data_IF_462718376092
#
_entry.id   IF_462718376092
#
_cell.length_a   1.000
_cell.length_b   1.000
_cell.length_c   1.000
_cell.angle_alpha   90.00
_cell.angle_beta   90.00
_cell.angle_gamma   90.00
#
_symmetry.space_group_name_H-M   'P 1'
#
loop_
_entity.id
_entity.type
_entity.pdbx_description
1 polymer ?
#
# COMPACT_ATOMS: atom_id res chain seq x y z
N UNK A 1 -42.99 -51.18 -36.70
CA UNK A 1 -42.07 -51.78 -37.94
C UNK A 1 -40.78 -51.17 -38.16
N UNK A 2 -39.87 -51.90 -37.80
CA UNK A 2 -38.40 -51.72 -37.56
C UNK A 2 -37.49 -51.04 -38.74
N UNK A 3 -37.38 -50.12 -38.49
CA UNK A 3 -36.25 -49.44 -39.74
C UNK A 3 -34.68 -49.24 -39.23
N UNK A 4 -33.60 -50.59 -39.38
CA UNK A 4 -32.05 -50.24 -38.77
C UNK A 4 -31.53 -49.18 -39.42
N UNK A 5 -30.56 -48.06 -39.14
CA UNK A 5 -29.81 -47.78 -39.64
C UNK A 5 -28.31 -47.97 -38.36
N UNK A 6 -27.54 -48.88 -39.71
CA UNK A 6 -26.26 -49.35 -38.71
C UNK A 6 -25.43 -47.94 -38.73
N UNK A 7 -24.77 -47.69 -37.57
CA UNK A 7 -23.88 -46.62 -36.83
C UNK A 7 -22.67 -47.78 -36.74
N UNK A 8 -21.54 -47.55 -37.74
CA UNK A 8 -20.16 -48.34 -37.57
C UNK A 8 -19.97 -48.36 -35.88
N UNK A 9 -18.94 -49.57 -35.48
CA UNK A 9 -18.36 -49.83 -34.22
C UNK A 9 -17.09 -50.01 -34.82
N UNK A 10 -16.48 -48.38 -34.83
CA UNK A 10 -15.32 -48.11 -34.05
C UNK A 10 -15.42 -46.79 -34.19
N UNK A 11 -15.01 -46.04 -32.67
CA UNK A 11 -14.75 -44.83 -32.82
C UNK A 11 -14.88 -45.04 -31.04
N UNK A 12 -13.67 -45.64 -30.03
CA UNK A 12 -13.63 -45.03 -28.57
C UNK A 12 -12.89 -43.63 -28.79
N UNK A 13 -13.41 -43.43 -28.30
CA UNK A 13 -13.15 -41.57 -28.52
C UNK A 13 -12.34 -41.76 -26.99
N UNK A 14 -10.72 -41.43 -27.60
CA UNK A 14 -9.61 -41.81 -26.46
C UNK A 14 -9.99 -40.81 -25.15
N UNK A 15 -10.20 -41.24 -24.28
CA UNK A 15 -10.91 -40.57 -22.89
C UNK A 15 -9.40 -40.08 -22.31
N UNK A 16 -7.83 -39.92 -23.24
CA UNK A 16 -7.04 -39.85 -22.76
C UNK A 16 -6.65 -38.07 -22.68
N UNK A 17 -7.48 -37.76 -23.57
CA UNK A 17 -7.26 -36.27 -23.76
C UNK A 17 -7.80 -34.87 -23.00
N UNK A 18 -8.59 -36.12 -22.10
CA UNK A 18 -9.89 -35.01 -21.04
C UNK A 18 -8.77 -34.91 -20.08
N UNK A 19 -7.66 -35.64 -19.43
CA UNK A 19 -6.91 -35.78 -18.21
C UNK A 19 -5.11 -34.82 -18.25
N UNK A 20 -5.15 -34.39 -19.87
CA UNK A 20 -3.82 -33.95 -19.95
C UNK A 20 -4.14 -32.45 -19.97
N UNK A 21 -5.63 -31.66 -19.86
CA UNK A 21 -5.86 -30.43 -19.69
C UNK A 21 -5.91 -29.83 -18.07
N UNK A 22 -5.91 -30.72 -17.29
CA UNK A 22 -6.24 -30.31 -15.43
C UNK A 22 -4.46 -29.94 -14.98
N UNK A 23 -3.74 -30.98 -15.78
CA UNK A 23 -2.35 -31.31 -14.94
C UNK A 23 -1.91 -29.54 -14.67
N UNK A 24 -1.71 -28.89 -16.30
CA UNK A 24 -0.97 -27.88 -16.67
C UNK A 24 -1.20 -26.74 -15.64
N UNK A 25 -2.31 -26.36 -14.65
CA UNK A 25 -2.45 -25.47 -13.84
C UNK A 25 -2.33 -25.32 -12.74
N UNK A 26 -1.46 -26.86 -12.12
CA UNK A 26 -0.90 -26.53 -10.91
C UNK A 26 0.67 -25.72 -10.67
N UNK A 27 1.25 -25.77 -11.90
CA UNK A 27 2.02 -24.88 -11.45
C UNK A 27 2.19 -23.19 -11.28
N UNK A 28 1.32 -22.86 -10.81
CA UNK A 28 1.79 -21.24 -10.55
C UNK A 28 3.62 -21.01 -10.24
N UNK A 29 4.06 -20.99 -11.09
CA UNK A 29 5.82 -20.35 -10.94
C UNK A 29 5.36 -18.67 -10.74
N UNK A 30 5.84 -18.05 -9.74
CA UNK A 30 5.22 -16.66 -10.10
C UNK A 30 6.24 -16.20 -10.69
N UNK A 31 5.89 -14.96 -11.33
CA UNK A 31 6.95 -14.50 -12.30
C UNK A 31 7.92 -13.59 -11.47
N UNK A 32 9.07 -13.98 -10.85
CA UNK A 32 10.39 -13.46 -10.36
C UNK A 32 11.23 -13.74 -11.28
N UNK A 33 11.80 -12.67 -11.90
CA UNK A 33 13.13 -13.18 -12.56
C UNK A 33 14.37 -13.32 -11.89
N UNK A 34 15.53 -13.68 -12.28
CA UNK A 34 16.41 -14.36 -11.64
C UNK A 34 17.40 -12.67 -10.87
N UNK A 35 16.78 -11.51 -11.80
CA UNK A 35 17.11 -10.71 -11.65
C UNK A 35 16.55 -9.50 -10.40
N UNK A 36 15.09 -10.18 -10.18
CA UNK A 36 14.69 -10.10 -8.80
C UNK A 36 15.23 -10.22 -7.44
N UNK A 37 15.41 -11.81 -7.58
CA UNK A 37 15.81 -12.46 -6.51
C UNK A 37 17.34 -11.35 -6.45
N UNK A 38 18.08 -11.76 -7.09
CA UNK A 38 19.28 -10.89 -6.75
C UNK A 38 19.25 -9.25 -6.13
N UNK A 39 18.15 -8.62 -6.57
CA UNK A 39 18.48 -7.13 -6.12
C UNK A 39 17.23 -7.41 -4.59
N UNK A 40 16.97 -8.43 -4.15
CA UNK A 40 15.95 -8.14 -2.81
C UNK A 40 16.90 -9.15 -2.26
N UNK A 41 17.55 -10.41 -2.38
CA UNK A 41 18.23 -11.39 -1.58
C UNK A 41 19.53 -10.89 -1.73
N UNK A 42 20.34 -10.39 -2.20
CA UNK A 42 22.33 -10.02 -2.66
C UNK A 42 22.52 -9.91 -1.50
N UNK A 43 21.28 -8.62 -0.03
CA UNK A 43 22.53 -7.92 1.14
C UNK A 43 22.26 -8.53 2.41
N UNK A 44 21.37 -9.53 2.61
CA UNK A 44 21.17 -10.10 4.03
C UNK A 44 20.04 -9.57 4.18
N UNK A 45 19.35 -8.05 4.35
CA UNK A 45 18.25 -7.79 4.82
C UNK A 45 16.89 -8.50 4.52
N UNK A 46 16.47 -9.71 5.47
CA UNK A 46 15.27 -10.15 5.30
C UNK A 46 13.66 -9.24 5.74
N UNK A 47 14.37 -7.97 6.53
CA UNK A 47 13.62 -7.14 6.60
C UNK A 47 12.82 -6.09 5.57
N UNK A 48 14.12 -5.43 4.79
CA UNK A 48 13.96 -4.80 3.94
C UNK A 48 13.02 -5.42 3.07
N UNK A 49 13.17 -6.52 2.45
CA UNK A 49 12.66 -7.55 1.44
C UNK A 49 10.99 -7.17 1.82
N UNK A 50 10.72 -7.91 3.18
CA UNK A 50 9.52 -7.96 3.72
C UNK A 50 8.79 -6.39 3.99
N UNK A 51 9.12 -5.86 4.14
CA UNK A 51 8.74 -4.38 4.32
C UNK A 51 8.49 -3.67 3.11
N UNK A 52 9.28 -4.11 2.07
CA UNK A 52 8.66 -3.75 0.57
C UNK A 52 7.62 -4.81 0.00
N UNK A 53 7.35 -6.09 0.21
CA UNK A 53 6.34 -7.17 -0.11
C UNK A 53 5.34 -6.59 0.17
N UNK A 54 4.92 -6.28 1.75
CA UNK A 54 4.18 -5.38 2.55
C UNK A 54 3.67 -4.07 1.95
N UNK A 55 4.67 -3.08 1.52
CA UNK A 55 4.34 -2.00 0.41
C UNK A 55 3.59 -2.25 -0.55
N UNK A 56 3.84 -3.51 -1.47
CA UNK A 56 3.57 -4.02 -2.44
C UNK A 56 1.88 -4.38 -2.77
N UNK A 57 1.53 -5.02 -1.06
CA UNK A 57 0.25 -5.42 -1.07
C UNK A 57 -0.80 -4.30 -0.01
N UNK A 58 0.00 -3.55 0.20
CA UNK A 58 -0.90 -2.25 0.85
C UNK A 58 -1.08 -1.04 -0.12
N UNK A 59 -0.44 -0.49 -1.50
CA UNK A 59 -0.72 0.36 -1.94
C UNK A 59 -1.63 0.04 -2.85
N UNK A 60 -1.76 -1.62 -3.44
CA UNK A 60 -3.08 -1.22 -4.09
C UNK A 60 -4.60 -1.48 -3.59
N UNK A 61 -4.83 -1.61 -2.05
CA UNK A 61 -5.99 -1.24 -1.57
C UNK A 61 -7.01 -0.33 -2.07
N UNK A 62 -6.36 0.84 -1.94
CA UNK A 62 -6.39 2.25 -2.46
C UNK A 62 -7.47 2.17 -4.03
N UNK A 63 -6.31 1.22 -4.89
CA UNK A 63 -6.92 0.93 -6.17
C UNK A 63 -7.54 -0.14 -6.68
N UNK A 64 -8.01 -1.13 -5.36
CA UNK A 64 -9.05 -2.16 -5.20
C UNK A 64 -10.34 -1.67 -5.52
N UNK A 65 -10.51 -0.62 -4.77
CA UNK A 65 -11.95 0.08 -4.52
C UNK A 65 -12.74 0.49 -5.61
N UNK A 66 -11.73 0.96 -6.27
CA UNK A 66 -12.25 1.74 -7.83
C UNK A 66 -12.73 0.50 -9.11
N UNK A 67 -11.97 -0.73 -8.89
CA UNK A 67 -12.22 -1.71 -9.56
C UNK A 67 -13.04 -2.01 -10.03
N UNK A 68 -13.18 -2.01 -11.48
CA UNK A 68 -15.12 -3.06 -11.24
C UNK A 68 -15.33 -4.23 -11.05
N UNK A 69 -14.55 -4.79 -10.84
CA UNK A 69 -15.36 -6.33 -10.44
C UNK A 69 -14.49 -6.90 -8.99
N UNK A 70 -14.38 -5.64 -8.33
CA UNK A 70 -13.79 -6.03 -6.73
C UNK A 70 -15.10 -6.28 -6.21
N UNK A 71 -15.32 -6.58 -5.43
CA UNK A 71 -16.55 -7.09 -3.96
C UNK A 71 -17.12 -5.57 -2.91
N UNK A 72 -15.68 -5.01 -2.84
CA UNK A 72 -15.89 -4.32 -2.25
C UNK A 72 -15.76 -2.58 -3.20
N UNK A 73 -16.47 -2.39 -4.13
CA UNK A 73 -16.32 -1.58 -5.53
C UNK A 73 -17.12 -0.30 -4.78
N UNK A 74 -16.48 0.97 -4.54
CA UNK A 74 -17.21 2.49 -3.80
C UNK A 74 -15.76 3.47 -4.16
N UNK A 75 -16.70 3.76 -5.30
CA UNK A 75 -15.92 5.26 -6.15
C UNK A 75 -15.68 6.17 -4.95
N UNK A 76 -16.87 6.70 -4.33
CA UNK A 76 -17.08 8.10 -3.21
C UNK A 76 -15.92 7.73 -2.35
N UNK A 77 -15.32 6.35 -1.52
CA UNK A 77 -14.57 6.32 -0.83
C UNK A 77 -13.27 6.31 -1.17
N UNK A 78 -12.80 6.35 -2.87
CA UNK A 78 -11.63 7.12 -3.57
C UNK A 78 -11.73 8.25 -3.57
N UNK A 79 -12.70 8.88 -4.17
CA UNK A 79 -12.56 10.30 -4.16
C UNK A 79 -12.43 10.70 -2.89
N UNK A 80 -13.00 10.47 -1.63
CA UNK A 80 -12.71 10.67 -0.44
C UNK A 80 -10.71 10.98 -0.06
N UNK A 81 -10.37 9.43 -0.06
CA UNK A 81 -8.77 9.77 -0.45
C UNK A 81 -8.33 10.16 -0.78
N UNK A 82 -8.34 10.49 -2.59
CA UNK A 82 -8.00 11.78 -3.29
C UNK A 82 -8.12 12.77 -2.71
N UNK A 83 -8.99 13.41 -2.42
CA UNK A 83 -9.15 14.89 -1.97
C UNK A 83 -8.69 15.02 -0.99
N UNK A 84 -8.39 14.11 0.20
CA UNK A 84 -8.03 14.30 1.65
C UNK A 84 -6.73 14.29 1.20
N UNK A 85 -6.25 13.37 0.51
CA UNK A 85 -4.45 13.24 0.18
C UNK A 85 -4.01 14.96 -0.36
N UNK A 86 -4.70 15.15 -1.39
CA UNK A 86 -4.37 15.94 -2.26
C UNK A 86 -4.72 17.83 -1.48
N UNK A 87 -5.27 17.53 -0.11
CA UNK A 87 -5.38 19.18 0.39
C UNK A 87 -4.11 18.84 1.47
N UNK A 88 -4.15 17.53 1.91
CA UNK A 88 -3.06 17.64 2.61
C UNK A 88 -1.52 18.05 2.40
N UNK A 89 -1.51 17.73 1.06
CA UNK A 89 -0.05 18.20 0.18
C UNK A 89 0.30 19.29 -0.20
N UNK A 90 -1.13 20.02 -0.56
CA UNK A 90 -1.11 21.39 -1.21
C UNK A 90 -0.81 21.91 0.23
N UNK A 91 -1.37 21.91 1.47
CA UNK A 91 -1.23 22.82 2.10
C UNK A 91 0.29 22.89 3.14
N UNK A 92 0.53 21.63 3.15
CA UNK A 92 2.71 21.38 3.22
C UNK A 92 2.89 22.00 2.09
N UNK A 93 2.58 22.20 0.61
CA UNK A 93 3.36 22.71 -0.26
C UNK A 93 3.02 24.97 0.37
N UNK A 94 2.22 25.16 0.26
CA UNK A 94 2.33 26.62 0.88
C UNK A 94 2.82 27.05 1.74
N UNK A 95 2.81 26.14 2.86
CA UNK A 95 3.80 26.18 3.82
C UNK A 95 5.53 26.44 3.68
N UNK A 96 5.52 25.41 2.73
CA UNK A 96 7.36 25.20 2.41
C UNK A 96 7.23 26.08 1.34
N UNK A 97 6.46 26.71 0.58
CA UNK A 97 6.78 27.89 -0.39
C UNK A 97 6.81 29.03 0.27
N UNK A 98 5.99 29.30 1.77
CA UNK A 98 6.52 30.60 2.74
C UNK A 98 7.85 30.74 3.43
N UNK A 99 8.20 29.18 3.54
CA UNK A 99 9.65 29.29 4.05
C UNK A 99 10.66 29.55 3.11
N UNK A 100 10.29 28.96 1.76
CA UNK A 100 11.70 28.84 0.52
C UNK A 100 11.12 28.33 -0.87
N UNK A 101 11.70 28.18 -2.00
CA UNK A 101 11.17 27.31 -3.31
C UNK A 101 11.11 25.90 -3.17
N UNK A 102 9.86 25.27 -3.08
CA UNK A 102 9.75 24.19 -3.88
C UNK A 102 10.08 24.08 -5.35
N UNK A 103 10.53 22.30 -5.50
CA UNK A 103 11.29 21.63 -7.02
C UNK A 103 10.19 21.34 -7.37
N UNK A 104 10.07 20.20 -6.41
CA UNK A 104 8.93 18.96 -7.47
C UNK A 104 7.86 19.06 -6.40
N UNK A 105 6.98 18.47 -7.15
CA UNK A 105 5.57 18.03 -5.90
C UNK A 105 4.59 16.61 -6.62
N UNK A 106 4.93 15.77 -5.99
CA UNK A 106 4.68 14.57 -6.39
C UNK A 106 3.12 14.40 -4.95
N UNK A 107 2.68 12.79 -5.33
CA UNK A 107 1.36 12.40 -4.65
C UNK A 107 1.16 12.93 -3.18
N UNK A 108 2.48 12.40 -2.68
CA UNK A 108 2.84 12.38 -1.38
C UNK A 108 4.39 12.26 -0.80
N UNK A 109 4.61 13.58 -1.64
CA UNK A 109 6.21 13.76 -1.46
C UNK A 109 6.74 15.26 -1.62
N UNK A 110 7.13 16.06 -1.35
CA UNK A 110 7.55 17.75 -1.94
C UNK A 110 9.16 17.45 -1.90
N UNK A 111 9.82 18.07 -3.06
CA UNK A 111 11.34 17.73 -3.28
C UNK A 111 11.14 19.32 -2.82
N UNK A 112 11.96 20.28 -2.03
CA UNK A 112 12.04 21.63 -1.85
C UNK A 112 13.73 21.67 -1.30
N UNK A 113 14.30 23.07 -1.71
CA UNK A 113 15.40 23.53 -0.87
C UNK A 113 15.62 24.06 0.23
N UNK A 114 16.01 23.81 1.47
CA UNK A 114 15.96 24.73 2.55
C UNK A 114 17.19 25.95 2.78
N UNK A 115 17.37 26.89 3.53
CA UNK A 115 18.45 27.39 3.75
C UNK A 115 19.20 27.05 4.28
N UNK A 116 20.43 26.76 4.09
CA UNK A 116 21.86 26.16 5.36
C UNK A 116 22.23 26.45 6.67
N UNK A 117 20.91 27.87 6.76
CA UNK A 117 20.81 28.20 8.18
C UNK A 117 19.83 27.42 8.62
N UNK A 118 18.68 27.08 8.29
CA UNK A 118 17.81 26.23 9.00
C UNK A 118 18.18 25.25 9.57
N UNK A 119 16.87 25.07 10.82
CA UNK A 119 17.61 24.12 11.66
C UNK A 119 16.82 22.78 11.43
N UNK A 120 17.73 21.86 11.01
CA UNK A 120 17.34 20.44 10.09
C UNK A 120 17.30 19.43 11.76
N UNK A 121 17.87 19.02 12.53
CA UNK A 121 18.36 17.87 13.41
C UNK A 121 18.34 18.47 14.57
N UNK A 122 17.51 18.08 15.78
CA UNK A 122 18.21 18.44 17.01
C UNK A 122 17.92 17.01 17.86
N UNK A 123 19.43 16.51 18.62
CA UNK A 123 19.74 15.74 19.31
C UNK A 123 19.35 15.87 20.87
N UNK A 124 17.88 15.30 21.20
CA UNK A 124 18.19 15.36 22.29
C UNK A 124 18.30 14.02 24.06
N UNK A 125 19.05 14.66 24.68
CA UNK A 125 19.87 13.83 25.38
C UNK A 125 19.03 13.01 26.76
N UNK A 126 18.13 11.63 26.61
CA UNK A 126 17.32 11.87 27.38
C UNK A 126 17.91 10.78 28.85
N UNK A 127 17.06 10.96 30.12
CA UNK A 127 17.74 10.63 31.26
C UNK A 127 17.15 8.74 31.05
N UNK A 128 16.63 8.50 30.38
CA UNK A 128 16.13 6.51 29.74
C UNK A 128 17.31 5.84 29.42
N UNK A 129 17.73 5.06 30.42
CA UNK A 129 18.88 4.43 29.67
C UNK A 129 18.51 3.53 28.90
N UNK A 130 17.20 3.21 28.18
CA UNK A 130 17.08 2.44 27.11
C UNK A 130 16.90 3.29 25.67
N UNK A 131 16.99 4.92 25.70
CA UNK A 131 16.81 5.62 24.87
C UNK A 131 17.25 6.60 24.70
N UNK A 132 19.14 6.46 25.09
CA UNK A 132 19.77 7.54 25.72
C UNK A 132 19.82 8.87 24.83
N UNK A 133 19.80 8.38 23.23
CA UNK A 133 19.37 9.80 22.43
C UNK A 133 18.35 9.94 21.63
N UNK A 134 17.67 11.31 21.37
CA UNK A 134 16.66 11.09 20.41
C UNK A 134 16.85 12.02 19.58
N UNK A 135 17.18 11.91 18.39
CA UNK A 135 17.06 12.63 17.21
C UNK A 135 15.61 13.44 16.16
N UNK A 136 15.58 14.54 17.08
CA UNK A 136 14.22 15.47 16.30
C UNK A 136 14.47 16.17 15.02
N UNK A 137 14.10 15.82 13.87
CA UNK A 137 14.20 16.23 12.80
C UNK A 137 13.04 17.51 12.50
N UNK A 138 13.07 18.93 12.95
CA UNK A 138 12.66 19.83 13.35
C UNK A 138 11.29 20.28 11.66
N UNK A 139 12.05 20.03 10.89
CA UNK A 139 10.91 20.02 9.30
C UNK A 139 9.95 18.98 9.32
N UNK A 140 10.27 17.82 9.83
CA UNK A 140 9.47 17.06 9.71
C UNK A 140 8.29 16.66 10.64
N UNK A 141 8.93 17.11 12.12
CA UNK A 141 8.37 17.26 13.28
C UNK A 141 7.12 18.65 13.17
N UNK A 142 7.54 19.62 12.28
CA UNK A 142 6.75 20.91 12.27
C UNK A 142 5.33 20.38 11.01
N UNK A 143 5.61 19.67 9.98
CA UNK A 143 4.68 19.36 9.03
C UNK A 143 3.78 18.44 9.88
N UNK A 144 4.17 17.09 10.43
CA UNK A 144 3.23 16.13 11.67
C UNK A 144 2.58 17.08 12.30
N UNK A 145 2.86 17.88 13.00
CA UNK A 145 1.92 18.77 14.27
C UNK A 145 0.97 19.63 13.45
N UNK A 146 1.18 20.20 12.20
CA UNK A 146 0.53 21.03 10.97
C UNK A 146 -1.12 19.60 10.90
N UNK A 147 -0.21 18.78 10.40
CA UNK A 147 -1.08 17.39 9.98
C UNK A 147 -2.17 16.80 10.94
N UNK A 148 -1.58 16.50 12.34
CA UNK A 148 -2.43 16.72 13.28
C UNK A 148 -3.45 17.15 13.70
N UNK A 149 -3.14 18.85 13.76
CA UNK A 149 -4.12 19.83 14.08
C UNK A 149 -5.39 19.52 13.23
N UNK A 150 -4.94 19.54 11.75
CA UNK A 150 -6.23 19.94 10.74
C UNK A 150 -6.86 18.52 10.45
N UNK A 151 -6.35 17.33 10.60
CA UNK A 151 -6.74 16.13 9.99
C UNK A 151 -6.54 15.07 10.50
N UNK A 152 -6.61 15.58 12.36
CA UNK A 152 -6.93 14.40 13.22
C UNK A 152 -8.72 13.94 13.04
N UNK A 153 -8.98 12.45 12.96
CA UNK A 153 -10.43 12.11 13.09
C UNK A 153 -10.57 12.13 15.01
N UNK A 154 -11.36 13.44 15.34
CA UNK A 154 -11.85 13.34 16.81
C UNK A 154 -13.38 12.53 16.89
N UNK A 155 -13.61 11.69 15.89
CA UNK A 155 -14.94 10.99 15.62
C UNK A 155 -14.69 9.22 15.90
N UNK A 156 -13.14 8.93 15.60
CA UNK A 156 -13.05 7.64 15.97
C UNK A 156 -13.16 6.82 16.46
N UNK A 157 -14.34 5.82 16.48
CA UNK A 157 -14.80 4.72 17.71
C UNK A 157 -14.46 3.76 17.31
N UNK A 158 -14.20 2.85 18.62
CA UNK A 158 -13.90 1.36 18.63
C UNK A 158 -14.88 0.78 19.45
N UNK A 159 -15.52 -0.66 18.76
CA UNK A 159 -15.46 -1.49 19.94
C UNK A 159 -15.32 -2.09 21.17
N UNK A 160 -15.55 -2.01 22.07
CA UNK A 160 -15.16 -2.40 23.33
C UNK A 160 -15.55 -3.55 23.74
N UNK A 161 -17.00 -3.93 24.26
CA UNK A 161 -17.45 -4.85 24.29
C UNK A 161 -18.45 -5.52 23.35
N UNK A 162 -18.24 -6.63 23.03
CA UNK A 162 -19.13 -7.50 22.24
C UNK A 162 -20.57 -7.42 22.53
N UNK A 163 -21.37 -6.39 23.33
CA UNK A 163 -22.31 -5.91 23.57
C UNK A 163 -22.96 -4.63 22.91
N UNK A 164 -22.03 -3.80 21.56
CA UNK A 164 -22.19 -3.05 20.89
C UNK A 164 -21.92 -1.37 21.58
N UNK A 165 -21.15 -1.86 22.57
CA UNK A 165 -20.39 -0.52 23.32
C UNK A 165 -19.24 0.07 22.84
N UNK A 166 -19.52 1.30 22.20
CA UNK A 166 -18.28 2.05 21.40
C UNK A 166 -18.19 3.32 22.18
N UNK A 167 -16.43 3.24 21.99
CA UNK A 167 -15.82 4.77 22.72
C UNK A 167 -14.69 5.30 21.90
N UNK A 168 -15.15 6.29 21.85
CA UNK A 168 -14.29 7.70 20.48
C UNK A 168 -12.59 7.52 21.41
N UNK A 169 -12.16 7.12 20.70
CA UNK A 169 -10.49 7.35 21.10
C UNK A 169 -9.93 8.78 20.80
#
# INVERSE_FOLDING_TARGET
MAGNIQLDSSETADTTELSTTIEETSKWEPYWDEHYKRYYWSDGNESDSLQLAYKRILNPFYGYIMRKSARWHRIEMEGIVCITGSTIIKRNRELVKQIERPLEFDTDGIWCVLPATFSENYELITRDPLRPKVVISYSCNLLNLIIKDHYTNDQYNELIDKKHQYEIR
#
